data_IF_955455149337
#
_entry.id   IF_955455149337
#
_cell.length_a   1.000
_cell.length_b   1.000
_cell.length_c   1.000
_cell.angle_alpha   90.00
_cell.angle_beta   90.00
_cell.angle_gamma   90.00
#
_symmetry.space_group_name_H-M   'P 1'
#
loop_
_entity.id
_entity.type
_entity.pdbx_description
1 polymer ?
#
# COMPACT_ATOMS: atom_id res chain seq x y z
N UNK A 1 -12.94 42.78 7.41
CA UNK A 1 -12.48 41.88 7.78
C UNK A 1 -12.87 40.51 6.95
N UNK A 2 -12.19 40.30 6.08
CA UNK A 2 -13.29 38.82 5.51
C UNK A 2 -11.83 38.04 5.72
N UNK A 3 -12.60 36.73 6.97
CA UNK A 3 -12.08 35.53 7.29
C UNK A 3 -12.12 34.80 6.23
N UNK A 4 -11.34 34.20 5.43
CA UNK A 4 -11.25 33.08 4.62
C UNK A 4 -10.70 31.63 4.85
N UNK A 5 -11.87 31.29 5.18
CA UNK A 5 -11.79 29.49 5.93
C UNK A 5 -10.99 29.08 4.94
N UNK A 6 -9.75 28.45 5.40
CA UNK A 6 -9.51 27.21 4.59
C UNK A 6 -9.92 26.43 4.78
N UNK A 7 -10.77 25.44 3.96
CA UNK A 7 -11.11 24.24 3.99
C UNK A 7 -9.99 23.48 3.74
N UNK A 8 -9.97 22.29 4.94
CA UNK A 8 -8.78 21.23 4.54
C UNK A 8 -9.40 20.18 3.15
N UNK A 9 -7.97 20.62 2.15
CA UNK A 9 -8.00 19.81 0.89
C UNK A 9 -7.57 18.75 1.66
N UNK A 10 -8.68 18.10 1.99
CA UNK A 10 -8.73 16.36 2.06
C UNK A 10 -8.35 15.98 0.51
N UNK A 11 -7.40 15.49 0.39
CA UNK A 11 -6.91 14.86 -0.79
C UNK A 11 -7.40 13.34 -0.44
N UNK A 12 -8.75 13.25 -0.39
CA UNK A 12 -9.34 11.83 -0.63
C UNK A 12 -9.46 11.99 -2.02
N UNK A 13 -8.11 11.61 -3.33
CA UNK A 13 -8.39 11.31 -4.28
C UNK A 13 -8.73 10.58 -4.71
N UNK A 14 -10.22 10.47 -5.11
CA UNK A 14 -11.04 9.51 -5.46
C UNK A 14 -10.11 9.08 -6.78
N UNK A 15 -9.96 7.47 -5.97
CA UNK A 15 -9.18 6.54 -7.37
C UNK A 15 -10.79 6.66 -8.23
N UNK A 16 -10.09 7.60 -9.48
CA UNK A 16 -11.06 7.35 -10.59
C UNK A 16 -10.04 6.75 -11.48
N UNK A 17 -10.49 5.49 -11.54
CA UNK A 17 -9.94 4.49 -12.76
C UNK A 17 -9.86 5.09 -13.50
N UNK A 18 -8.96 5.71 -14.44
CA UNK A 18 -9.36 6.48 -15.94
C UNK A 18 -9.31 5.81 -16.55
N UNK A 19 -9.87 6.42 -17.65
CA UNK A 19 -10.92 6.24 -19.27
C UNK A 19 -9.48 5.80 -20.26
N UNK A 20 -8.37 6.24 -19.80
CA UNK A 20 -7.13 5.74 -20.42
C UNK A 20 -6.21 5.06 -20.00
N UNK A 21 -5.86 4.01 -20.93
CA UNK A 21 -4.83 3.33 -20.21
C UNK A 21 -3.59 4.36 -19.61
N UNK A 22 -3.08 3.65 -18.17
CA UNK A 22 -1.98 4.22 -17.56
C UNK A 22 -0.83 4.49 -18.63
N UNK A 23 0.13 5.29 -19.06
CA UNK A 23 1.24 5.09 -19.43
C UNK A 23 1.87 4.21 -18.52
N UNK A 24 2.74 2.79 -18.62
CA UNK A 24 3.35 2.27 -18.47
C UNK A 24 4.38 2.45 -17.45
N UNK A 25 5.27 3.42 -17.28
CA UNK A 25 5.79 4.15 -16.17
C UNK A 25 5.40 4.36 -14.39
N UNK A 26 4.04 5.14 -15.13
CA UNK A 26 2.93 5.25 -13.96
C UNK A 26 2.49 4.18 -13.15
N UNK A 27 2.43 2.51 -13.84
CA UNK A 27 2.67 1.22 -13.09
C UNK A 27 3.76 1.08 -12.18
N UNK A 28 5.25 1.05 -13.38
CA UNK A 28 5.90 1.29 -12.09
C UNK A 28 6.54 2.15 -11.26
N UNK A 29 6.01 3.38 -11.14
CA UNK A 29 5.97 4.14 -10.26
C UNK A 29 5.18 3.60 -8.78
N UNK A 30 3.86 3.37 -8.94
CA UNK A 30 2.91 3.07 -8.17
C UNK A 30 3.47 1.73 -7.73
N UNK A 31 3.78 0.96 -8.19
CA UNK A 31 4.33 -0.44 -7.33
C UNK A 31 5.47 -0.20 -6.51
N UNK A 32 6.45 0.79 -7.30
CA UNK A 32 7.87 1.23 -6.49
C UNK A 32 7.11 1.86 -4.88
N UNK A 33 5.96 2.31 -5.33
CA UNK A 33 5.27 3.25 -4.01
C UNK A 33 4.44 2.71 -3.05
N UNK A 34 3.94 1.39 -3.32
CA UNK A 34 3.22 0.32 -2.81
C UNK A 34 3.84 -0.41 -2.18
N UNK A 35 5.78 -0.39 -2.58
CA UNK A 35 7.00 -1.46 -1.89
C UNK A 35 7.68 -0.46 -0.68
N UNK A 36 7.67 0.76 -1.28
CA UNK A 36 8.15 1.47 -0.01
C UNK A 36 7.04 1.53 1.13
N UNK A 37 5.97 1.46 0.59
CA UNK A 37 5.02 1.69 1.93
C UNK A 37 5.06 0.61 2.59
N UNK A 38 4.98 -1.00 2.45
CA UNK A 38 4.83 -1.99 3.31
C UNK A 38 6.03 -1.96 3.59
N UNK A 39 6.88 -1.82 3.05
CA UNK A 39 8.77 -1.40 4.27
C UNK A 39 8.17 -0.94 5.17
N UNK A 40 8.01 0.40 5.15
CA UNK A 40 7.76 1.24 6.01
C UNK A 40 6.63 0.43 7.19
N UNK A 41 5.54 0.13 6.78
CA UNK A 41 4.69 -0.85 7.78
C UNK A 41 5.38 -1.74 8.69
N UNK A 42 5.98 -2.75 8.16
CA UNK A 42 6.71 -3.66 8.49
C UNK A 42 7.81 -3.23 9.65
N UNK A 43 8.37 -2.43 9.10
CA UNK A 43 9.32 -1.68 10.12
C UNK A 43 8.37 -0.55 11.36
N UNK A 44 7.64 -0.49 11.15
CA UNK A 44 6.41 0.05 12.34
C UNK A 44 6.13 -0.81 13.15
N UNK A 45 5.47 -2.17 12.44
CA UNK A 45 5.40 -3.37 13.05
C UNK A 45 5.86 -4.45 14.09
N UNK A 46 7.36 -3.96 13.20
CA UNK A 46 8.90 -4.57 14.13
C UNK A 46 9.08 -3.60 15.23
N UNK A 47 8.90 -2.59 15.47
CA UNK A 47 9.00 -1.52 16.58
C UNK A 47 7.63 -1.81 17.50
N UNK A 48 6.61 -2.16 16.83
CA UNK A 48 5.72 -2.18 18.17
C UNK A 48 5.45 -3.56 18.73
N UNK A 49 5.63 -4.46 17.83
CA UNK A 49 6.26 -6.02 18.42
C UNK A 49 7.09 -5.46 19.69
N UNK A 50 8.29 -4.86 19.50
CA UNK A 50 9.25 -4.93 20.29
C UNK A 50 8.69 -3.92 21.94
N UNK A 51 8.31 -2.99 21.54
CA UNK A 51 7.42 -2.32 22.31
C UNK A 51 5.72 -2.30 23.44
N UNK A 52 4.91 -3.13 22.19
CA UNK A 52 3.18 -3.51 22.74
C UNK A 52 3.34 -4.36 23.91
N UNK A 53 2.21 -4.54 24.32
CA UNK A 53 1.52 -5.13 25.03
C UNK A 53 1.62 -6.71 24.22
N UNK A 54 1.95 -7.69 25.49
CA UNK A 54 2.12 -9.52 24.96
C UNK A 54 0.70 -10.03 24.43
N UNK A 55 -0.31 -9.25 24.85
CA UNK A 55 -1.75 -9.55 24.02
C UNK A 55 -2.11 -9.16 22.93
N UNK A 56 -1.30 -8.44 22.33
CA UNK A 56 -1.51 -8.07 20.65
C UNK A 56 -0.49 -8.79 19.94
N UNK A 57 0.80 -9.26 20.65
CA UNK A 57 1.72 -9.50 19.42
C UNK A 57 1.29 -10.49 18.65
N UNK A 58 0.71 -11.85 19.00
CA UNK A 58 0.37 -12.76 17.90
C UNK A 58 -0.43 -12.04 16.96
N UNK A 59 -1.46 -11.18 16.65
CA UNK A 59 -2.13 -10.17 15.41
C UNK A 59 -1.06 -9.49 14.98
N UNK A 60 -0.30 -8.80 15.67
CA UNK A 60 1.32 -8.43 15.27
C UNK A 60 1.73 -9.10 13.93
N UNK A 61 2.06 -10.30 14.67
CA UNK A 61 2.95 -11.21 13.86
C UNK A 61 2.49 -11.58 12.43
N UNK A 62 0.99 -11.45 12.81
CA UNK A 62 0.37 -12.17 11.64
C UNK A 62 0.31 -11.08 10.41
N UNK A 63 -0.16 -9.92 10.77
CA UNK A 63 0.70 -8.55 9.67
C UNK A 63 1.93 -8.90 9.48
N UNK A 64 3.02 -8.75 10.06
CA UNK A 64 3.93 -8.99 9.58
C UNK A 64 4.19 -9.58 8.62
N UNK A 65 3.67 -10.76 8.77
CA UNK A 65 3.99 -11.54 8.22
C UNK A 65 3.06 -11.82 6.59
N UNK A 66 1.98 -11.13 6.63
CA UNK A 66 1.16 -10.69 5.49
C UNK A 66 1.86 -9.56 4.53
N UNK A 67 2.37 -8.43 5.32
CA UNK A 67 3.37 -7.84 4.36
C UNK A 67 4.97 -8.38 4.00
N UNK A 68 5.50 -9.27 4.61
CA UNK A 68 6.31 -10.07 4.18
C UNK A 68 5.83 -10.63 2.79
N UNK A 69 4.29 -11.33 2.76
CA UNK A 69 4.16 -12.12 1.60
C UNK A 69 4.11 -11.07 0.48
N UNK A 70 3.31 -9.79 0.92
CA UNK A 70 3.14 -9.07 -0.26
C UNK A 70 3.77 -8.19 -0.84
N UNK A 71 5.54 -8.15 -0.13
CA UNK A 71 6.54 -7.25 -0.52
C UNK A 71 6.78 -8.72 -1.15
N UNK A 72 7.42 -10.17 -1.18
CA UNK A 72 8.27 -11.10 -1.61
C UNK A 72 7.37 -11.83 -2.79
N UNK A 73 6.02 -12.32 -2.03
CA UNK A 73 5.82 -13.15 -3.27
C UNK A 73 4.42 -12.00 -4.84
N UNK A 74 3.59 -11.03 -4.05
CA UNK A 74 2.50 -10.24 -4.41
C UNK A 74 3.08 -8.89 -5.69
N UNK A 75 3.88 -8.23 -4.65
CA UNK A 75 4.53 -6.91 -5.93
C UNK A 75 5.67 -7.62 -6.79
N UNK A 76 6.63 -9.13 -6.70
CA UNK A 76 7.41 -8.75 -8.01
C UNK A 76 6.74 -9.26 -8.85
N UNK A 77 5.74 -10.13 -8.75
CA UNK A 77 4.64 -10.95 -9.78
C UNK A 77 4.56 -9.86 -10.63
N UNK A 78 3.57 -8.70 -9.60
CA UNK A 78 3.17 -7.54 -10.58
C UNK A 78 3.94 -7.06 -11.31
N UNK A 79 5.42 -6.56 -10.78
CA UNK A 79 6.71 -6.04 -11.76
C UNK A 79 6.86 -6.87 -12.74
N UNK A 80 6.75 -8.11 -12.72
CA UNK A 80 7.64 -9.09 -13.60
C UNK A 80 6.29 -8.63 -14.54
N UNK A 81 4.82 -8.86 -14.79
CA UNK A 81 3.60 -9.02 -15.34
C UNK A 81 3.54 -7.40 -15.89
N UNK A 82 4.66 -6.30 -15.33
CA UNK A 82 4.17 -4.84 -15.82
C UNK A 82 5.38 -5.17 -17.02
N UNK A 83 6.50 -5.64 -16.33
CA UNK A 83 8.47 -5.55 -17.76
C UNK A 83 7.99 -6.34 -19.07
N UNK A 84 6.73 -7.37 -18.35
CA UNK A 84 6.28 -8.17 -19.83
C UNK A 84 5.60 -7.95 -20.95
N UNK A 85 4.94 -7.05 -20.18
CA UNK A 85 4.22 -5.66 -21.31
C UNK A 85 5.07 -4.79 -21.85
N UNK A 86 6.05 -4.44 -21.08
CA UNK A 86 6.90 -3.18 -21.35
C UNK A 86 7.82 -4.07 -22.94
N UNK A 87 8.24 -4.90 -22.92
CA UNK A 87 8.63 -5.57 -23.64
C UNK A 87 8.24 -6.04 -24.73
N UNK A 88 7.11 -5.32 -25.24
CA UNK A 88 6.08 -5.47 -26.39
C UNK A 88 5.27 -6.41 -27.14
N UNK A 89 5.01 -7.72 -25.69
CA UNK A 89 3.65 -8.18 -25.73
C UNK A 89 2.68 -7.12 -26.25
N UNK A 90 2.07 -7.13 -27.50
CA UNK A 90 0.88 -6.19 -27.70
C UNK A 90 -0.12 -6.32 -27.24
N UNK A 91 -0.42 -5.11 -26.12
CA UNK A 91 -1.25 -6.09 -24.82
C UNK A 91 -2.84 -5.19 -25.59
N UNK A 92 -3.51 -6.44 -25.78
CA UNK A 92 -4.77 -6.83 -26.02
C UNK A 92 -5.50 -6.11 -25.11
N UNK A 93 -6.45 -4.66 -25.45
CA UNK A 93 -7.45 -3.65 -23.82
C UNK A 93 -7.60 -4.60 -22.52
N UNK A 94 -8.09 -6.12 -22.91
CA UNK A 94 -8.55 -6.89 -22.01
C UNK A 94 -7.50 -7.40 -21.17
N UNK A 95 -6.25 -7.42 -21.57
CA UNK A 95 -4.99 -7.56 -20.85
C UNK A 95 -4.28 -6.43 -19.90
N UNK A 96 -5.25 -4.61 -20.39
CA UNK A 96 -4.49 -4.11 -19.76
C UNK A 96 -5.67 -3.73 -18.53
N UNK A 97 -7.04 -3.88 -18.77
CA UNK A 97 -8.06 -4.09 -17.75
C UNK A 97 -7.83 -5.08 -17.07
N UNK A 98 -7.21 -6.30 -16.88
CA UNK A 98 -7.10 -6.85 -16.20
C UNK A 98 -5.76 -6.92 -15.17
N UNK A 99 -5.05 -5.80 -16.15
CA UNK A 99 -4.00 -5.27 -15.34
C UNK A 99 -4.22 -4.52 -14.23
N UNK A 100 -4.92 -3.58 -14.62
CA UNK A 100 -5.96 -2.69 -13.32
C UNK A 100 -6.50 -2.93 -12.32
N UNK A 101 -7.08 -4.53 -12.89
CA UNK A 101 -8.08 -4.55 -11.83
C UNK A 101 -7.26 -5.72 -10.72
N UNK A 102 -6.06 -6.43 -11.17
CA UNK A 102 -5.56 -6.68 -10.88
C UNK A 102 -4.51 -5.54 -9.25
N UNK A 103 -3.68 -4.28 -10.07
CA UNK A 103 -3.25 -3.22 -9.24
C UNK A 103 -4.61 -2.48 -8.39
N UNK A 104 -5.37 -2.77 -8.51
CA UNK A 104 -6.70 -2.31 -7.79
C UNK A 104 -6.66 -3.40 -6.65
N UNK A 105 -6.77 -4.41 -6.80
CA UNK A 105 -6.56 -5.47 -5.71
C UNK A 105 -5.50 -5.27 -4.64
N UNK A 106 -4.40 -4.98 -5.49
CA UNK A 106 -2.90 -4.85 -4.35
C UNK A 106 -2.95 -3.79 -3.46
N UNK A 107 -3.79 -2.89 -4.36
CA UNK A 107 -3.73 -1.34 -3.40
C UNK A 107 -4.42 -1.56 -2.37
N UNK A 108 -6.00 -2.50 -2.87
CA UNK A 108 -7.34 -2.83 -1.54
C UNK A 108 -6.94 -3.61 -0.66
N UNK A 109 -5.42 -4.69 -0.81
CA UNK A 109 -5.16 -5.62 0.32
C UNK A 109 -4.00 -4.71 1.39
N UNK A 110 -3.17 -3.64 0.48
CA UNK A 110 -2.95 -2.56 1.16
C UNK A 110 -3.11 -2.13 2.23
N UNK A 111 -4.49 -1.85 1.78
CA UNK A 111 -5.15 -0.38 2.41
C UNK A 111 -6.07 -1.73 3.35
N UNK A 112 -5.90 -2.35 3.24
CA UNK A 112 -6.91 -3.44 4.69
C UNK A 112 -5.92 -3.70 5.71
N UNK A 113 -4.46 -4.33 5.26
CA UNK A 113 -3.46 -4.16 5.91
C UNK A 113 -2.58 -2.89 6.97
N UNK A 114 -3.26 -1.50 5.99
CA UNK A 114 -2.89 -0.53 6.66
C UNK A 114 -3.40 -0.03 7.79
N UNK A 115 -5.05 -0.29 7.67
CA UNK A 115 -6.06 -0.25 8.68
C UNK A 115 -6.35 -1.59 9.87
N UNK A 116 -5.13 -2.47 10.28
CA UNK A 116 -5.00 -3.37 10.74
C UNK A 116 -3.53 -2.32 11.83
N UNK A 117 -3.00 -1.96 11.09
CA UNK A 117 -1.74 -0.69 12.14
C UNK A 117 -1.69 -0.05 12.39
N UNK A 118 -3.00 1.06 11.93
CA UNK A 118 -3.12 2.31 12.32
C UNK A 118 -3.71 2.33 14.01
N UNK A 119 -4.39 1.33 14.24
CA UNK A 119 -4.92 0.88 15.61
C UNK A 119 -3.46 0.74 16.56
N UNK A 120 -2.75 0.08 16.34
CA UNK A 120 -1.50 -0.20 17.18
C UNK A 120 -0.48 1.18 17.23
N UNK A 121 -0.71 2.37 16.00
CA UNK A 121 -0.20 3.35 16.27
C UNK A 121 0.17 4.23 17.30
N UNK A 122 -1.18 4.35 17.56
CA UNK A 122 -1.46 4.78 19.13
C UNK A 122 -0.95 4.14 20.30
N UNK A 123 -1.36 2.92 20.37
CA UNK A 123 -0.29 2.33 21.60
C UNK A 123 1.15 2.23 21.49
N UNK A 124 1.38 2.43 20.63
CA UNK A 124 3.24 3.26 20.45
C UNK A 124 3.89 4.25 20.93
N UNK A 125 2.70 5.27 20.55
CA UNK A 125 2.74 6.43 21.41
C UNK A 125 2.87 7.19 22.91
N UNK A 126 2.04 6.17 23.67
CA UNK A 126 2.12 5.83 24.53
C UNK A 126 2.99 5.44 25.31
N UNK A 127 4.36 4.80 25.07
CA UNK A 127 5.63 4.31 25.20
C UNK A 127 6.63 5.44 25.16
N UNK A 128 6.44 6.55 24.52
CA UNK A 128 7.44 7.86 24.71
C UNK A 128 7.25 8.37 26.30
N UNK A 129 7.79 7.78 27.21
CA UNK A 129 7.83 8.60 28.26
C UNK A 129 9.16 7.84 29.08
N UNK A 130 10.83 8.57 28.54
CA UNK A 130 11.17 8.42 29.36
C UNK A 130 11.94 9.59 29.98
#
# INVERSE_FOLDING_TARGET
>A
MTVVHLQPDTHLARLKVPDHPMPFRQWEEELAFMQKEAVFYQQLLGMAIRNGSDAKKPFMYALLEQFAHYEHDLLPAMQQSVNDFAKGNPALPETVASFHASLAKLQKTLQEMKSGVFPLCFEMQKITIW
#
